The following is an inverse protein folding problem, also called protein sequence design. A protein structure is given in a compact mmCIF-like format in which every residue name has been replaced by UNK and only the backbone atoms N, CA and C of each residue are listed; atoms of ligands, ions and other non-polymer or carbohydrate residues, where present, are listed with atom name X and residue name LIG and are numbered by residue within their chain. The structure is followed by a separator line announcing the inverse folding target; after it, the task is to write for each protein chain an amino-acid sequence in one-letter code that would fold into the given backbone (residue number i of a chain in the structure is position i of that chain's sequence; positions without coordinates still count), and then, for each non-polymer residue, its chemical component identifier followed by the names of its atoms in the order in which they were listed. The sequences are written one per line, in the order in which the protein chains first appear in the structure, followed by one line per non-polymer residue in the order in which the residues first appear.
data_IF_116346458067
#
_entry.id   IF_116346458067
#
_cell.length_a   1.000
_cell.length_b   1.000
_cell.length_c   1.000
_cell.angle_alpha   90.00
_cell.angle_beta   90.00
_cell.angle_gamma   90.00
#
_symmetry.space_group_name_H-M   'P 1'
#
loop_
_entity.id
_entity.type
_entity.pdbx_description
1 polymer ?
#
# COMPACT_ATOMS: atom_id res chain seq x y z
N UNK A 1 -1.41 52.09 -15.17
CA UNK A 1 -2.21 50.74 -14.79
C UNK A 1 -1.64 49.85 -14.98
N UNK A 2 -1.67 49.11 -14.08
CA UNK A 2 -0.93 47.67 -13.72
C UNK A 2 -1.57 46.46 -14.22
N UNK A 3 -1.21 45.61 -14.36
CA UNK A 3 -1.28 44.38 -14.79
C UNK A 3 -0.15 43.16 -14.87
N UNK A 4 0.25 42.68 -13.19
CA UNK A 4 1.09 42.00 -13.41
C UNK A 4 0.29 40.60 -13.25
N UNK A 5 0.47 39.62 -14.49
CA UNK A 5 0.20 38.23 -14.53
C UNK A 5 1.17 36.88 -13.93
N UNK A 6 0.46 37.19 -12.44
CA UNK A 6 1.14 35.70 -11.27
C UNK A 6 0.36 34.38 -11.74
N UNK A 7 0.97 33.64 -12.48
CA UNK A 7 0.46 32.16 -12.78
C UNK A 7 1.50 31.25 -13.52
N UNK A 8 1.75 30.56 -12.42
CA UNK A 8 2.96 29.60 -12.54
C UNK A 8 3.47 28.81 -11.29
N UNK A 9 2.81 29.06 -10.20
CA UNK A 9 3.40 28.48 -8.93
C UNK A 9 3.09 26.96 -8.68
N UNK A 10 4.10 26.13 -9.83
CA UNK A 10 4.96 25.01 -9.36
C UNK A 10 5.84 25.06 -8.34
N UNK A 11 5.71 24.92 -7.06
CA UNK A 11 6.58 24.60 -6.00
C UNK A 11 7.70 23.45 -6.89
N UNK A 12 9.10 24.21 -6.46
CA UNK A 12 9.87 23.32 -6.78
C UNK A 12 9.67 21.56 -6.07
N UNK A 13 9.13 22.11 -4.90
CA UNK A 13 9.02 20.64 -4.02
C UNK A 13 7.99 19.49 -4.69
N UNK A 14 7.12 19.91 -5.28
CA UNK A 14 6.11 19.24 -6.28
C UNK A 14 6.85 18.25 -7.44
N UNK A 15 8.29 19.10 -7.80
CA UNK A 15 8.79 18.66 -9.18
C UNK A 15 9.81 17.69 -8.43
N UNK A 16 10.21 17.88 -7.35
CA UNK A 16 11.21 17.16 -6.32
C UNK A 16 10.90 15.78 -6.12
N UNK A 17 9.58 15.65 -5.67
CA UNK A 17 9.13 14.88 -5.12
C UNK A 17 8.08 13.70 -5.93
N UNK A 18 7.98 14.28 -7.29
CA UNK A 18 7.66 13.51 -8.43
C UNK A 18 8.89 13.12 -9.13
N UNK A 19 9.92 13.50 -8.66
CA UNK A 19 11.40 12.68 -9.39
C UNK A 19 11.89 11.77 -8.51
N UNK A 20 11.52 11.67 -7.02
CA UNK A 20 11.53 10.70 -6.23
C UNK A 20 10.98 9.65 -6.21
N UNK A 21 9.83 9.94 -6.22
CA UNK A 21 8.73 8.61 -6.31
C UNK A 21 8.98 8.19 -7.82
N UNK A 22 9.39 9.24 -9.01
CA UNK A 22 9.51 8.30 -10.11
C UNK A 22 11.38 8.00 -10.33
N UNK A 23 11.75 7.95 -9.64
CA UNK A 23 13.22 7.67 -9.72
C UNK A 23 13.02 6.12 -9.00
N UNK A 24 12.23 6.46 -7.82
CA UNK A 24 12.15 4.82 -7.54
C UNK A 24 11.34 3.35 -8.25
N UNK A 25 10.95 4.01 -8.87
CA UNK A 25 9.15 3.58 -10.03
C UNK A 25 10.46 3.08 -10.95
N UNK A 26 11.75 3.30 -11.48
CA UNK A 26 12.54 3.01 -12.89
C UNK A 26 12.87 1.31 -12.89
N UNK A 27 13.04 0.63 -11.86
CA UNK A 27 13.69 -0.83 -11.70
C UNK A 27 12.71 -1.50 -10.87
N UNK A 28 11.37 -1.91 -11.51
CA UNK A 28 10.82 -3.28 -10.70
C UNK A 28 10.29 -3.81 -12.12
N UNK A 29 10.93 -4.46 -12.82
CA UNK A 29 10.87 -5.79 -13.13
C UNK A 29 9.72 -6.37 -12.33
N UNK A 30 9.21 -7.32 -13.26
CA UNK A 30 8.34 -7.79 -12.31
C UNK A 30 8.78 -8.72 -11.59
N UNK A 31 8.63 -8.85 -10.01
CA UNK A 31 9.74 -9.70 -9.54
C UNK A 31 9.30 -11.43 -9.05
N UNK A 32 10.06 -12.01 -9.52
CA UNK A 32 10.08 -13.20 -9.30
C UNK A 32 10.01 -13.91 -7.65
N UNK A 33 8.67 -14.57 -7.54
CA UNK A 33 8.86 -15.34 -6.18
C UNK A 33 9.92 -15.68 -5.40
N UNK A 34 10.68 -16.05 -5.97
CA UNK A 34 12.00 -16.92 -5.22
C UNK A 34 12.84 -15.96 -4.40
N UNK A 35 13.11 -14.24 -5.82
CA UNK A 35 13.81 -12.97 -5.10
C UNK A 35 12.49 -12.73 -3.94
N UNK A 36 11.51 -12.58 -3.63
CA UNK A 36 10.70 -12.23 -2.56
C UNK A 36 10.86 -12.73 -1.25
N UNK A 37 11.09 -14.19 -1.52
CA UNK A 37 11.50 -15.38 -0.75
C UNK A 37 12.50 -14.99 0.25
N UNK A 38 13.58 -14.89 -1.34
CA UNK A 38 15.06 -14.71 -1.08
C UNK A 38 15.23 -13.32 0.43
N UNK A 39 14.31 -12.36 -0.35
CA UNK A 39 14.83 -11.12 1.12
C UNK A 39 13.92 -11.27 2.03
N UNK A 40 12.76 -11.80 2.08
CA UNK A 40 12.14 -12.32 3.67
C UNK A 40 13.20 -12.70 4.19
N UNK A 41 13.45 -13.95 3.63
CA UNK A 41 14.82 -14.77 4.39
C UNK A 41 15.53 -14.16 4.87
N UNK A 42 16.13 -13.26 3.96
CA UNK A 42 17.50 -12.15 4.70
C UNK A 42 16.86 -11.59 5.87
N UNK A 43 15.89 -10.89 5.60
CA UNK A 43 15.19 -10.10 6.31
C UNK A 43 15.09 -10.42 7.91
N UNK A 44 14.61 -11.42 7.98
CA UNK A 44 14.37 -13.05 9.22
C UNK A 44 15.92 -13.16 9.60
N UNK A 45 16.77 -13.43 8.91
CA UNK A 45 17.98 -14.07 8.96
C UNK A 45 18.78 -12.77 9.91
N UNK A 46 18.47 -11.35 9.69
CA UNK A 46 19.35 -10.37 10.18
C UNK A 46 18.31 -9.90 11.68
N UNK A 47 17.12 -10.37 11.67
CA UNK A 47 16.01 -9.64 12.41
C UNK A 47 15.59 -11.14 12.89
N UNK A 48 15.93 -11.74 13.85
CA UNK A 48 15.77 -13.38 14.45
C UNK A 48 14.36 -13.21 15.25
N UNK A 49 14.49 -12.51 16.06
CA UNK A 49 13.09 -11.78 16.97
C UNK A 49 12.44 -11.30 16.29
N UNK A 50 11.97 -11.30 15.39
CA UNK A 50 10.79 -10.69 14.35
C UNK A 50 9.79 -11.76 14.19
N UNK A 51 10.40 -12.80 14.21
CA UNK A 51 9.86 -14.35 14.08
C UNK A 51 9.13 -15.13 15.48
N UNK A 52 9.96 -14.63 16.33
CA UNK A 52 9.88 -15.27 17.58
C UNK A 52 8.72 -14.40 18.62
N UNK A 53 8.46 -13.17 18.14
CA UNK A 53 7.96 -12.12 19.13
C UNK A 53 6.09 -12.66 18.78
N UNK A 54 5.62 -12.94 20.00
CA UNK A 54 4.38 -12.87 19.92
C UNK A 54 3.91 -11.00 20.68
N UNK A 55 2.74 -10.54 19.07
CA UNK A 55 2.72 -9.59 19.20
C UNK A 55 1.33 -9.34 19.13
N UNK A 56 0.90 -8.96 20.30
CA UNK A 56 -0.64 -8.83 20.93
C UNK A 56 -1.16 -7.27 20.55
N UNK A 57 -0.56 -6.75 19.57
CA UNK A 57 -1.24 -5.49 19.09
C UNK A 57 -2.15 -5.27 18.36
N UNK A 58 -3.07 -4.24 18.62
CA UNK A 58 -4.16 -4.66 18.51
C UNK A 58 -4.82 -4.33 16.44
N UNK A 59 -3.75 -3.92 16.33
CA UNK A 59 -3.49 -3.82 14.40
C UNK A 59 -3.33 -5.06 13.89
N UNK A 60 -2.88 -6.00 14.25
CA UNK A 60 -2.58 -7.39 13.95
C UNK A 60 -2.87 -8.52 13.87
N UNK A 61 -4.24 -8.12 15.33
CA UNK A 61 -5.52 -8.73 15.80
C UNK A 61 -5.98 -9.84 14.52
N UNK A 62 -5.99 -10.87 14.39
CA UNK A 62 -6.26 -12.13 13.32
C UNK A 62 -5.47 -12.37 12.22
N UNK A 63 -4.16 -11.16 12.13
CA UNK A 63 -2.62 -12.02 11.36
C UNK A 63 -2.52 -13.37 11.69
N UNK A 64 -2.37 -14.05 12.67
CA UNK A 64 -1.77 -15.44 12.38
C UNK A 64 -2.81 -16.48 12.00
N UNK A 65 -3.97 -15.77 12.28
CA UNK A 65 -5.34 -16.62 11.98
C UNK A 65 -5.75 -16.77 10.40
N UNK A 66 -5.02 -15.57 9.56
CA UNK A 66 -4.59 -15.96 7.89
C UNK A 66 -4.54 -17.17 7.55
N UNK A 67 -4.35 -17.94 6.29
CA UNK A 67 -3.58 -19.09 6.16
C UNK A 67 -2.67 -18.21 4.71
N UNK A 68 -1.79 -18.01 5.52
CA UNK A 68 -0.67 -17.15 4.14
C UNK A 68 -0.03 -18.34 3.13
N UNK A 69 -0.27 -19.59 3.97
CA UNK A 69 0.58 -20.23 2.90
C UNK A 69 -0.11 -20.82 1.62
N UNK A 70 -1.84 -20.52 2.23
CA UNK A 70 -2.42 -20.93 0.50
C UNK A 70 -2.45 -19.63 -0.32
N UNK A 71 -2.39 -18.28 -0.13
CA UNK A 71 -2.33 -17.40 -0.74
C UNK A 71 -0.97 -17.35 -1.82
N UNK A 72 -1.15 -17.65 -3.63
CA UNK A 72 -0.38 -18.00 -4.25
C UNK A 72 1.09 -16.69 -4.02
N UNK A 73 2.69 -17.38 -3.99
CA UNK A 73 3.81 -16.56 -4.06
C UNK A 73 3.53 -15.83 -3.09
N UNK A 74 2.99 -16.08 -1.68
CA UNK A 74 3.17 -15.96 -0.37
C UNK A 74 4.16 -16.22 0.72
N UNK A 75 5.56 -15.65 1.01
CA UNK A 75 6.26 -15.87 1.76
C UNK A 75 5.98 -15.97 3.39
N UNK A 76 6.08 -17.27 3.81
CA UNK A 76 5.92 -17.57 5.01
C UNK A 76 5.71 -16.40 6.29
N UNK A 77 6.93 -15.15 5.94
CA UNK A 77 7.09 -14.49 6.85
C UNK A 77 6.59 -13.24 6.87
N UNK A 78 5.17 -13.34 6.50
CA UNK A 78 4.32 -11.71 6.22
C UNK A 78 3.67 -11.48 7.81
N UNK A 79 3.47 -12.19 8.58
CA UNK A 79 3.13 -12.03 9.69
C UNK A 79 4.14 -10.92 10.66
N UNK A 80 5.76 -11.47 10.11
CA UNK A 80 7.09 -11.03 10.56
C UNK A 80 7.51 -9.68 10.33
N UNK A 81 6.80 -9.61 9.26
CA UNK A 81 6.93 -8.48 8.61
C UNK A 81 6.00 -7.18 9.05
N UNK A 82 4.87 -7.58 8.62
CA UNK A 82 3.80 -6.45 9.66
C UNK A 82 4.00 -6.51 11.24
N UNK A 83 4.65 -7.53 11.62
CA UNK A 83 5.22 -6.79 13.50
C UNK A 83 6.21 -5.97 13.22
N UNK A 84 7.21 -6.55 12.59
CA UNK A 84 8.65 -5.10 11.95
C UNK A 84 7.91 -3.78 11.85
N UNK A 85 7.30 -3.66 10.93
CA UNK A 85 6.18 -2.10 10.97
C UNK A 85 6.08 -1.35 11.95
N UNK A 86 5.81 -1.84 13.29
CA UNK A 86 5.60 -1.56 14.85
C UNK A 86 6.98 -0.93 15.42
N UNK A 87 7.84 -2.02 15.13
CA UNK A 87 9.05 -1.62 15.45
C UNK A 87 9.60 -0.17 15.17
N UNK A 88 10.13 0.54 15.95
CA UNK A 88 10.84 1.63 15.59
C UNK A 88 12.31 1.91 14.86
N UNK A 89 13.07 1.18 14.85
CA UNK A 89 14.30 0.87 14.18
C UNK A 89 14.03 -0.20 13.48
N UNK A 90 13.36 -1.05 13.23
CA UNK A 90 13.27 -2.30 12.48
C UNK A 90 12.04 -1.68 11.47
N UNK A 91 11.23 -1.00 11.76
CA UNK A 91 10.16 -0.33 10.75
C UNK A 91 10.57 -0.21 9.38
N UNK A 92 11.69 0.75 9.21
CA UNK A 92 11.98 1.78 8.39
C UNK A 92 12.87 0.54 7.10
N UNK A 93 13.32 -0.29 7.51
CA UNK A 93 13.91 -1.71 7.12
C UNK A 93 13.30 -2.71 6.92
N UNK A 94 12.00 -2.79 7.38
CA UNK A 94 10.83 -3.95 6.65
C UNK A 94 10.39 -3.65 6.04
N UNK A 95 9.42 -2.27 5.84
CA UNK A 95 8.75 -1.48 4.52
C UNK A 95 9.10 -1.92 3.49
N UNK A 96 10.09 -1.34 2.72
CA UNK A 96 10.86 -2.04 1.79
C UNK A 96 10.81 -3.66 1.20
N UNK A 97 10.50 -3.82 2.07
CA UNK A 97 10.71 -5.36 1.77
C UNK A 97 9.25 -5.89 1.75
N UNK A 98 8.35 -5.71 2.61
CA UNK A 98 7.00 -5.93 2.70
C UNK A 98 6.47 -4.59 1.47
N UNK A 99 6.89 -3.89 0.72
CA UNK A 99 6.12 -3.24 -0.49
C UNK A 99 6.76 -4.00 -1.60
N UNK A 100 7.58 -4.47 -1.56
CA UNK A 100 7.98 -5.66 -2.83
C UNK A 100 7.28 -6.75 -2.72
N UNK A 101 6.73 -7.29 -1.85
CA UNK A 101 6.00 -8.50 -1.71
C UNK A 101 4.73 -7.87 -2.02
N UNK A 102 4.27 -6.88 -1.96
CA UNK A 102 2.86 -6.51 -1.69
C UNK A 102 2.61 -6.03 -3.36
N UNK A 103 3.59 -5.37 -3.84
CA UNK A 103 3.81 -5.35 -5.19
C UNK A 103 4.38 -6.03 -6.22
N UNK A 104 3.75 -6.22 -7.21
CA UNK A 104 4.41 -7.56 -8.46
C UNK A 104 4.96 -6.46 -9.46
N UNK A 105 4.51 -5.21 -10.01
CA UNK A 105 5.29 -4.12 -10.67
C UNK A 105 5.04 -2.95 -10.23
N UNK A 106 5.03 -1.74 -10.44
CA UNK A 106 4.67 -0.18 -10.12
C UNK A 106 3.00 -0.48 -10.67
N UNK A 107 2.56 -1.05 -11.60
CA UNK A 107 0.91 -0.78 -11.65
C UNK A 107 0.48 -2.40 -11.64
N UNK A 108 0.99 -2.97 -10.60
CA UNK A 108 0.00 -4.15 -10.37
C UNK A 108 0.46 -4.86 -8.85
N UNK A 109 -0.59 -4.81 -7.85
CA UNK A 109 -0.76 -5.14 -6.49
C UNK A 109 -0.30 -6.92 -6.76
N UNK A 110 0.18 -7.47 -5.79
CA UNK A 110 0.32 -9.19 -5.88
C UNK A 110 -0.90 -9.34 -4.78
N UNK A 111 -0.91 -10.99 -5.21
CA UNK A 111 -2.09 -11.72 -4.46
C UNK A 111 -2.30 -11.82 -2.44
N UNK A 112 -1.11 -11.32 -2.72
CA UNK A 112 -0.99 -10.82 -1.05
C UNK A 112 -1.94 -9.38 -0.49
N UNK A 113 -1.72 -8.92 -1.52
CA UNK A 113 -2.11 -7.10 -0.43
C UNK A 113 -3.42 -7.62 -0.03
N UNK A 114 -4.48 -7.98 -0.73
CA UNK A 114 -6.14 -8.07 0.04
C UNK A 114 -5.72 -8.75 1.25
N UNK A 115 -5.06 -9.43 1.44
CA UNK A 115 -4.91 -10.12 2.87
C UNK A 115 -4.24 -9.10 3.65
N UNK A 116 -3.43 -8.59 3.28
CA UNK A 116 -2.79 -7.70 3.92
C UNK A 116 -3.20 -6.78 4.49
N UNK A 117 -4.22 -6.09 3.52
CA UNK A 117 -4.84 -4.75 3.76
C UNK A 117 -5.60 -4.47 4.89
N UNK A 118 -6.14 -5.09 5.47
CA UNK A 118 -6.62 -4.92 6.98
C UNK A 118 -5.62 -4.15 7.89
N UNK A 119 -4.83 -4.98 7.98
CA UNK A 119 -3.56 -4.76 8.88
C UNK A 119 -2.72 -3.30 8.78
N UNK A 120 -2.58 -3.39 6.99
CA UNK A 120 -2.21 -2.22 6.74
C UNK A 120 -2.48 -0.50 6.96
N UNK A 121 -4.42 -0.55 6.81
CA UNK A 121 -5.11 -0.05 7.63
C UNK A 121 -4.71 0.38 8.71
N UNK A 122 -5.09 -0.90 9.39
CA UNK A 122 -5.21 -0.61 11.35
C UNK A 122 -3.58 0.35 11.67
N UNK A 123 -2.71 -0.21 10.82
CA UNK A 123 -0.98 -0.08 11.43
C UNK A 123 -1.26 2.11 10.86
N UNK A 124 -1.55 2.11 9.63
CA UNK A 124 -1.46 3.13 9.10
C UNK A 124 -2.35 4.14 10.69
N UNK A 125 -3.11 3.59 10.99
CA UNK A 125 -4.07 4.59 12.40
C UNK A 125 -3.70 4.40 13.54
N UNK A 126 -2.13 3.81 13.56
CA UNK A 126 -1.51 3.90 14.91
C UNK A 126 -0.85 5.35 15.04
N UNK A 127 -0.61 6.25 15.69
CA UNK A 127 -0.03 7.26 15.18
C UNK A 127 1.68 7.53 15.38
N UNK A 128 2.04 6.76 15.81
CA UNK A 128 3.85 6.98 16.55
C UNK A 128 4.35 6.06 15.96
N UNK A 129 3.90 4.99 15.02
CA UNK A 129 4.91 4.04 14.08
C UNK A 129 6.12 5.14 12.97
N UNK A 130 7.08 4.93 13.03
CA UNK A 130 8.24 5.65 12.02
C UNK A 130 8.07 5.69 10.65
N UNK A 131 7.00 4.39 10.24
CA UNK A 131 6.33 4.07 8.83
C UNK A 131 5.42 4.42 8.46
N UNK A 132 4.63 5.06 9.06
CA UNK A 132 2.70 5.45 9.31
C UNK A 132 3.28 6.86 7.87
N UNK A 133 3.86 7.48 7.58
CA UNK A 133 3.67 8.42 5.93
C UNK A 133 3.58 7.56 4.67
N UNK A 134 4.60 6.75 4.89
CA UNK A 134 4.58 5.94 3.92
C UNK A 134 4.07 4.60 3.64
N UNK A 135 3.28 3.97 5.19
CA UNK A 135 2.14 3.39 4.73
C UNK A 135 0.72 4.18 4.38
N UNK A 136 0.55 5.14 4.37
CA UNK A 136 -0.54 5.68 4.26
C UNK A 136 -0.59 6.01 2.47
N UNK A 137 0.72 6.53 1.84
CA UNK A 137 0.98 6.32 0.66
C UNK A 137 0.83 4.66 -0.23
N UNK A 138 1.44 3.80 0.69
CA UNK A 138 1.23 2.51 -0.12
C UNK A 138 -0.20 1.83 -0.12
N UNK A 139 -1.14 2.49 1.23
CA UNK A 139 -2.41 2.55 0.80
C UNK A 139 -3.14 3.06 -0.31
N UNK A 140 -2.81 4.53 -0.39
CA UNK A 140 -3.36 5.57 -1.52
C UNK A 140 -2.75 4.55 -2.88
N UNK A 141 -1.78 4.02 -3.37
CA UNK A 141 -1.02 3.59 -4.03
C UNK A 141 -2.08 1.94 -4.42
N UNK A 142 -2.50 1.09 -3.59
CA UNK A 142 -2.93 0.22 -3.62
C UNK A 142 -4.51 0.53 -3.62
N UNK A 143 -4.89 1.69 -3.33
CA UNK A 143 -6.14 1.72 -3.76
C UNK A 143 -6.32 2.09 -5.01
N UNK A 144 -5.83 2.93 -5.62
CA UNK A 144 -5.42 3.30 -7.03
C UNK A 144 -5.59 1.66 -7.48
N UNK A 145 -4.76 1.11 -8.13
CA UNK A 145 -4.55 0.28 -8.62
C UNK A 145 -5.48 -1.48 -8.17
N UNK A 146 -6.32 -0.78 -7.44
CA UNK A 146 -7.42 -1.78 -7.05
C UNK A 146 -8.51 -1.40 -7.95
N UNK A 147 -8.49 0.04 -8.25
CA UNK A 147 -9.84 0.44 -9.13
C UNK A 147 -10.17 -0.34 -9.95
N UNK A 148 -11.67 -0.71 -10.13
CA UNK A 148 -12.01 -1.04 -11.67
C UNK A 148 -11.68 -0.37 -13.04
N UNK A 149 -11.09 -1.78 -14.13
CA UNK A 149 -10.85 -0.78 -15.26
C UNK A 149 -12.24 -0.85 -16.33
N UNK A 150 -11.95 -0.17 -16.27
CA UNK A 150 -13.40 0.08 -17.81
C UNK A 150 -12.73 -0.94 -19.02
N UNK A 151 -13.29 -1.76 -19.57
CA UNK A 151 -12.83 -2.63 -20.46
C UNK A 151 -12.99 -2.03 -22.06
N UNK A 152 -13.47 -0.35 -22.36
CA UNK A 152 -13.75 0.19 -23.42
C UNK A 152 -12.64 1.07 -23.01
N UNK A 153 -11.66 1.44 -21.90
CA UNK A 153 -10.63 2.12 -22.40
C UNK A 153 -9.38 1.60 -22.52
N UNK A 154 -8.68 1.29 -23.66
CA UNK A 154 -7.93 0.61 -24.53
C UNK A 154 -6.81 1.12 -23.18
N UNK A 155 -6.27 2.41 -23.31
CA UNK A 155 -5.34 3.12 -22.41
C UNK A 155 -5.09 2.26 -20.90
N UNK A 156 -6.45 2.10 -20.22
CA UNK A 156 -6.55 1.70 -19.29
C UNK A 156 -5.84 0.17 -19.00
N UNK A 157 -6.57 -0.68 -20.26
CA UNK A 157 -6.61 -1.94 -20.19
C UNK A 157 -4.87 -2.07 -20.26
N UNK A 158 -3.99 -1.26 -21.51
CA UNK A 158 -2.66 -1.57 -21.49
C UNK A 158 -2.07 -1.07 -20.50
N UNK A 159 -2.55 -0.18 -19.41
CA UNK A 159 -1.24 -0.49 -18.06
C UNK A 159 -1.62 -1.00 -17.09
N UNK A 160 -2.96 -1.30 -17.01
CA UNK A 160 -3.41 -1.75 -15.71
C UNK A 160 -4.03 -3.08 -16.18
N UNK A 161 -3.90 -3.70 -17.49
CA UNK A 161 -4.56 -4.83 -17.49
C UNK A 161 -6.38 -5.13 -17.41
N UNK A 162 -6.88 -6.21 -17.81
CA UNK A 162 -8.17 -6.58 -17.58
C UNK A 162 -8.65 -6.61 -16.03
N UNK A 163 -9.62 -6.21 -15.43
CA UNK A 163 -9.80 -6.56 -13.80
C UNK A 163 -10.48 -8.41 -14.00
N UNK A 164 -10.65 -8.89 -14.95
CA UNK A 164 -10.72 -10.54 -14.72
C UNK A 164 -9.26 -11.20 -14.87
N UNK A 165 -8.40 -10.58 -15.38
CA UNK A 165 -7.30 -10.89 -15.27
C UNK A 165 -6.39 -10.86 -13.95
N UNK A 166 -6.97 -9.61 -12.86
CA UNK A 166 -6.37 -9.62 -11.67
C UNK A 166 -7.52 -9.44 -10.60
N UNK A 167 -7.93 -10.89 -9.87
CA UNK A 167 -9.06 -11.24 -9.09
C UNK A 167 -8.46 -10.42 -7.75
N UNK A 168 -7.25 -10.11 -7.09
CA UNK A 168 -6.47 -9.49 -6.28
C UNK A 168 -7.43 -8.42 -6.23
N UNK A 169 -7.76 -7.54 -7.04
CA UNK A 169 -8.39 -6.33 -7.37
C UNK A 169 -9.58 -6.11 -6.45
N UNK A 170 -10.25 -7.25 -6.46
CA UNK A 170 -11.94 -7.50 -5.85
C UNK A 170 -11.70 -7.67 -4.90
N UNK A 171 -10.55 -8.40 -4.26
CA UNK A 171 -10.35 -8.68 -2.96
C UNK A 171 -10.05 -7.49 -2.32
N UNK A 172 -9.20 -6.39 -2.85
CA UNK A 172 -8.27 -4.94 -2.16
C UNK A 172 -10.07 -4.12 -2.07
N UNK A 173 -10.73 -3.83 -3.11
CA UNK A 173 -12.14 -3.35 -2.98
C UNK A 173 -12.81 -4.10 -1.60
N UNK A 174 -13.12 -5.13 -1.73
CA UNK A 174 -13.36 -5.66 -0.73
C UNK A 174 -12.94 -5.17 0.91
N UNK A 175 -11.51 -5.53 0.99
CA UNK A 175 -10.94 -5.31 1.95
C UNK A 175 -10.96 -3.34 2.20
N UNK A 176 -10.57 -2.76 1.67
CA UNK A 176 -11.29 -1.63 1.77
C UNK A 176 -12.33 -0.88 2.10
N UNK A 177 -13.30 -1.40 1.64
CA UNK A 177 -14.72 -0.96 2.08
C UNK A 177 -15.26 -2.03 3.23
N UNK A 178 -14.91 -2.99 3.70
CA UNK A 178 -14.95 -3.76 4.91
C UNK A 178 -14.11 -2.99 6.22
N UNK A 179 -13.37 -2.46 6.21
CA UNK A 179 -12.66 -0.72 6.79
C UNK A 179 -12.82 0.60 6.39
N UNK A 180 -14.33 0.66 5.56
CA UNK A 180 -14.21 2.43 5.34
C UNK A 180 -14.41 2.82 6.44
N UNK A 181 -14.42 2.58 7.57
CA UNK A 181 -15.20 3.66 8.92
C UNK A 181 -13.23 3.85 9.73
N UNK A 182 -12.49 2.38 9.88
CA UNK A 182 -11.17 3.26 10.18
C UNK A 182 -10.47 4.29 9.09
N UNK A 183 -10.54 3.92 7.37
CA UNK A 183 -10.31 4.46 6.61
C UNK A 183 -9.99 5.95 6.68
N UNK A 184 -11.82 6.01 7.08
CA UNK A 184 -12.69 7.74 6.92
C UNK A 184 -11.70 8.59 8.38
N UNK A 185 -11.67 7.52 9.59
CA UNK A 185 -11.55 8.28 10.98
C UNK A 185 -10.19 8.60 10.83
N UNK A 186 -8.89 7.28 9.62
CA UNK A 186 -7.93 8.11 9.43
C UNK A 186 -7.53 9.09 8.66
N UNK A 187 -8.78 9.75 7.59
CA UNK A 187 -8.81 10.55 6.88
C UNK A 187 -9.22 11.94 6.73
N UNK A 188 -9.63 12.03 8.37
CA UNK A 188 -10.74 12.87 8.34
C UNK A 188 -10.03 13.58 9.61
N UNK A 189 -9.11 13.29 10.12
CA UNK A 189 -8.50 13.09 11.27
C UNK A 189 -7.02 14.63 11.00
N UNK A 190 -6.79 15.43 12.40
CA UNK A 190 -6.09 15.91 12.46
C UNK A 190 -5.05 15.35 12.80
N UNK A 191 -4.77 13.78 12.84
CA UNK A 191 -4.34 13.01 13.23
C UNK A 191 -2.98 12.77 11.90
N UNK A 192 -3.31 13.12 10.81
CA UNK A 192 -2.30 12.90 9.67
C UNK A 192 -1.65 14.32 9.47
N UNK A 193 -0.10 14.36 9.78
CA UNK A 193 0.30 16.40 9.84
C UNK A 193 -0.17 16.76 9.00
N UNK A 194 0.38 17.88 8.64
CA UNK A 194 -0.37 18.80 7.35
C UNK A 194 0.42 18.08 6.22
N UNK A 195 0.20 18.01 5.15
CA UNK A 195 1.40 17.12 3.88
C UNK A 195 1.61 15.88 4.08
N UNK A 196 0.89 14.91 4.81
CA UNK A 196 1.25 13.85 5.01
C UNK A 196 0.99 12.63 3.51
N UNK A 197 -0.32 13.41 3.37
CA UNK A 197 -0.60 12.77 2.14
C UNK A 197 -1.28 13.65 1.30
N UNK A 198 -0.94 13.30 -0.41
CA UNK A 198 -1.40 15.06 -1.50
C UNK A 198 -3.03 14.88 -1.60
N UNK A 199 -3.01 15.86 -2.10
CA UNK A 199 -4.98 15.44 -2.48
C UNK A 199 -5.63 14.54 -3.18
N UNK A 200 -4.76 14.07 -4.12
CA UNK A 200 -5.21 12.88 -5.16
C UNK A 200 -5.12 11.50 -4.49
N UNK A 201 -3.74 11.69 -3.59
CA UNK A 201 -3.96 10.20 -2.79
C UNK A 201 -5.06 9.53 -1.41
N UNK A 202 -5.26 11.35 -1.14
CA UNK A 202 -6.67 10.82 -0.16
C UNK A 202 -8.02 11.20 -1.27
N UNK A 203 -8.10 11.56 -2.06
CA UNK A 203 -9.48 11.30 -3.58
C UNK A 203 -9.38 9.74 -4.14
N UNK A 204 -8.18 8.97 -4.12
CA UNK A 204 -7.83 7.74 -4.09
C UNK A 204 -8.64 6.76 -2.77
N UNK A 205 -7.98 6.87 -1.94
CA UNK A 205 -8.79 6.14 -0.65
C UNK A 205 -9.76 6.67 -0.28
N UNK A 206 -10.54 7.79 -0.49
CA UNK A 206 -12.36 7.96 0.03
C UNK A 206 -12.68 6.97 -1.55
N UNK A 207 -12.36 7.16 -2.90
CA UNK A 207 -13.22 6.23 -3.86
C UNK A 207 -13.16 4.67 -3.80
N UNK A 208 -11.86 4.32 -3.08
CA UNK A 208 -11.94 3.04 -2.54
C UNK A 208 -13.02 2.59 -1.27
N UNK A 209 -12.89 3.28 -0.54
CA UNK A 209 -14.01 3.04 0.22
C UNK A 209 -15.78 3.11 0.12
N UNK A 210 -15.92 3.92 -1.28
CA UNK A 210 -17.28 4.08 -1.52
C UNK A 210 -17.42 2.25 -1.90
N UNK A 211 -19.24 2.53 -2.54
CA UNK A 211 -19.08 1.05 -2.79
C UNK A 211 -18.81 1.08 -4.14
N UNK A 212 -18.02 0.67 -4.80
CA UNK A 212 -18.15 0.25 -6.55
C UNK A 212 -19.02 -0.22 -6.96
N UNK A 213 -20.41 0.65 -7.64
CA UNK A 213 -21.19 -0.15 -8.42
C UNK A 213 -20.59 -0.91 -9.57
N UNK A 214 -21.02 -2.17 -9.26
CA UNK A 214 -20.88 -2.99 -11.00
C UNK A 214 -21.73 -2.68 -12.10
N UNK A 215 -20.82 -2.16 -13.25
CA UNK A 215 -21.47 -1.91 -14.06
C UNK A 215 -22.23 -3.10 -14.85
N UNK A 216 -23.55 -2.75 -14.87
CA UNK A 216 -24.72 -3.78 -15.21
C UNK A 216 -24.45 -4.21 -16.93
#
# INVERSE_FOLDING_TARGET
MLAFDASSGKSLADAVRGDVVRARAMEMCVMDTAVKEAAVARFLREHPEMEQAACDHPALLGCADVDWSKIPGCPAGVPALLRGLLDEAVGPETLPVLENLLMNSTFHVSAVMPAALPFLIRLAAVPDIAVRPDLVGLLAVAAELSSSVDADDERRVLLFGKDSDHPEREGCRAAFAAHASALRALLEDGALPAGLISADDRACLLRAVEPQRCPS
#
